data_IF_537332462814
#
_entry.id   IF_537332462814
#
_cell.length_a   1.000
_cell.length_b   1.000
_cell.length_c   1.000
_cell.angle_alpha   90.00
_cell.angle_beta   90.00
_cell.angle_gamma   90.00
#
_symmetry.space_group_name_H-M   'P 1'
#
loop_
_entity.id
_entity.type
_entity.pdbx_description
1 polymer ?
#
# COMPACT_ATOMS: atom_id res chain seq x y z
N UNK A 1 -16.64 -24.68 3.79
CA UNK A 1 -17.23 -23.47 3.66
C UNK A 1 -16.12 -22.45 3.41
N UNK A 2 -17.43 -22.02 2.44
CA UNK A 2 -16.41 -20.30 1.90
C UNK A 2 -15.83 -19.97 3.05
N UNK A 3 -14.51 -19.28 2.91
CA UNK A 3 -14.10 -18.40 3.91
C UNK A 3 -14.84 -16.77 3.45
N UNK A 4 -14.09 -16.34 4.39
CA UNK A 4 -14.64 -14.33 4.04
C UNK A 4 -13.18 -14.30 2.95
N UNK A 5 -13.77 -12.98 2.24
CA UNK A 5 -12.92 -12.24 1.24
C UNK A 5 -11.70 -12.19 1.96
N UNK A 6 -10.92 -12.15 1.42
CA UNK A 6 -9.43 -11.49 2.10
C UNK A 6 -8.68 -10.48 1.23
N UNK A 7 -7.68 -9.57 2.33
CA UNK A 7 -7.48 -8.02 1.63
C UNK A 7 -6.50 -7.92 1.60
N UNK A 8 -5.66 -7.65 0.25
CA UNK A 8 -3.90 -7.63 0.36
C UNK A 8 -3.98 -5.93 0.13
N UNK A 9 -3.41 -5.61 1.12
CA UNK A 9 -3.24 -3.91 1.08
C UNK A 9 -1.79 -3.53 0.77
N UNK A 10 -1.29 -2.35 0.29
CA UNK A 10 0.04 -1.82 -0.03
C UNK A 10 -0.15 -0.51 0.50
N UNK A 11 0.97 -0.12 1.00
CA UNK A 11 0.88 1.34 1.39
C UNK A 11 2.14 1.98 1.73
N UNK A 12 2.66 3.19 1.14
CA UNK A 12 3.82 3.58 1.77
C UNK A 12 3.58 4.85 3.14
N UNK A 13 5.04 4.43 3.76
CA UNK A 13 4.51 5.13 5.09
C UNK A 13 6.01 6.16 5.72
N UNK A 14 5.62 6.81 6.35
CA UNK A 14 6.81 7.20 6.72
C UNK A 14 6.92 6.45 8.57
N UNK A 15 8.48 6.80 9.01
CA UNK A 15 8.59 6.19 10.61
C UNK A 15 7.44 6.35 11.41
N UNK A 16 6.46 6.73 11.23
CA UNK A 16 5.47 7.12 12.33
C UNK A 16 4.34 6.58 11.90
N UNK A 17 4.21 5.58 10.51
CA UNK A 17 2.95 5.09 9.83
C UNK A 17 2.35 5.88 9.35
N UNK A 18 2.85 7.65 8.59
CA UNK A 18 2.06 8.34 8.48
C UNK A 18 1.80 8.49 6.80
N UNK A 19 0.15 8.32 6.67
CA UNK A 19 0.50 8.53 5.00
C UNK A 19 0.16 10.05 4.26
N UNK A 20 -0.42 11.13 4.71
CA UNK A 20 -0.84 11.91 4.43
C UNK A 20 -0.95 13.26 5.51
N UNK A 21 -0.67 14.36 4.64
CA UNK A 21 -0.30 15.63 5.60
C UNK A 21 -1.70 17.04 4.75
N UNK A 22 -2.48 17.14 4.92
CA UNK A 22 -3.50 18.31 4.75
C UNK A 22 -3.98 17.59 3.59
N UNK A 23 -4.22 16.60 3.41
CA UNK A 23 -4.69 15.56 2.27
C UNK A 23 -3.98 15.46 1.08
N UNK A 24 -2.57 15.53 1.49
CA UNK A 24 -1.63 15.02 0.46
C UNK A 24 -0.59 14.42 0.70
N UNK A 25 -0.19 13.03 -0.14
CA UNK A 25 0.70 12.05 0.75
C UNK A 25 2.12 12.59 1.24
N UNK A 26 2.63 12.18 2.15
CA UNK A 26 3.84 13.16 2.47
C UNK A 26 5.06 12.74 2.13
N UNK A 27 5.16 11.49 0.99
CA UNK A 27 6.44 11.68 -0.01
C UNK A 27 5.70 10.66 -1.05
N UNK A 28 6.74 10.68 -2.05
CA UNK A 28 6.39 9.46 -2.96
C UNK A 28 7.82 9.95 -4.05
N UNK A 29 8.23 8.46 -4.75
CA UNK A 29 9.10 7.87 -5.60
C UNK A 29 8.79 6.88 -6.58
N UNK A 30 9.30 7.20 -7.70
CA UNK A 30 8.96 6.15 -9.13
C UNK A 30 8.91 5.05 -8.66
N UNK A 31 10.79 5.00 -8.26
CA UNK A 31 11.61 3.17 -7.30
C UNK A 31 10.33 2.74 -6.75
N UNK A 32 9.80 3.18 -5.99
CA UNK A 32 8.76 2.69 -5.47
C UNK A 32 7.49 1.87 -6.36
N UNK A 33 6.70 2.99 -7.20
CA UNK A 33 5.68 2.52 -8.36
C UNK A 33 6.19 1.86 -9.10
N UNK A 34 7.63 1.65 -9.58
CA UNK A 34 8.05 0.42 -10.69
C UNK A 34 8.39 -1.11 -9.48
N UNK A 35 8.99 -0.86 -8.07
CA UNK A 35 8.88 -1.86 -7.32
C UNK A 35 7.58 -2.58 -7.22
N UNK A 36 6.49 -1.79 -6.94
CA UNK A 36 5.48 -2.18 -6.76
C UNK A 36 4.66 -2.83 -7.67
N UNK A 37 5.00 -2.34 -9.20
CA UNK A 37 4.28 -3.10 -10.30
C UNK A 37 4.68 -3.81 -10.35
N UNK A 38 6.63 -4.39 -10.29
CA UNK A 38 7.09 -5.69 -9.95
C UNK A 38 6.39 -6.72 -9.08
N UNK A 39 6.01 -6.01 -7.98
CA UNK A 39 5.57 -7.39 -6.87
C UNK A 39 4.37 -7.67 -7.32
N UNK A 40 3.61 -7.15 -7.70
CA UNK A 40 2.25 -7.78 -7.82
C UNK A 40 2.51 -8.35 -9.19
N UNK A 41 2.64 -7.89 -10.36
CA UNK A 41 3.00 -9.06 -11.39
C UNK A 41 1.26 -8.77 -12.18
N UNK A 42 0.69 -9.70 -12.74
CA UNK A 42 -0.42 -9.75 -13.39
C UNK A 42 -1.34 -9.50 -12.79
N UNK A 43 -1.57 -9.67 -11.10
CA UNK A 43 -2.42 -9.63 -10.86
C UNK A 43 -3.44 -8.10 -10.79
N UNK A 44 -4.52 -8.17 -10.28
CA UNK A 44 -5.21 -6.70 -9.91
C UNK A 44 -4.42 -5.47 -9.01
N UNK A 45 -4.94 -4.30 -9.00
CA UNK A 45 -4.62 -3.10 -8.88
C UNK A 45 -5.54 -2.28 -8.38
N UNK A 46 -5.86 -1.79 -7.03
CA UNK A 46 -7.03 -1.15 -7.23
C UNK A 46 -6.44 -0.40 -6.46
N UNK A 47 -6.95 1.19 -6.45
CA UNK A 47 -6.93 2.26 -6.04
C UNK A 47 -7.64 3.08 -6.38
N UNK A 48 -7.68 4.18 -5.52
CA UNK A 48 -8.42 5.71 -5.71
C UNK A 48 -8.57 6.44 -6.79
N UNK A 49 -8.90 7.49 -7.10
CA UNK A 49 -9.06 8.67 -7.84
C UNK A 49 -7.80 8.86 -8.01
N UNK A 50 -7.66 9.57 -6.59
CA UNK A 50 -6.32 10.38 -6.09
C UNK A 50 -4.95 9.33 -6.31
N UNK A 51 -4.91 8.17 -5.95
CA UNK A 51 -3.80 7.45 -5.80
C UNK A 51 -3.57 7.46 -7.27
N UNK A 52 -4.72 7.77 -8.58
CA UNK A 52 -4.07 7.09 -9.95
C UNK A 52 -3.01 7.98 -10.16
N UNK A 53 -2.91 9.14 -9.65
CA UNK A 53 -2.24 10.06 -9.97
C UNK A 53 -0.58 9.50 -10.17
N UNK A 54 -0.45 8.90 -9.42
CA UNK A 54 1.07 7.77 -9.03
C UNK A 54 1.19 7.29 -10.32
N UNK A 55 0.47 7.12 -11.16
CA UNK A 55 0.48 5.59 -12.10
C UNK A 55 0.27 6.11 -13.62
N UNK A 56 -0.02 7.64 -13.75
CA UNK A 56 -0.61 8.27 -14.72
C UNK A 56 0.81 7.88 -15.95
N UNK A 57 2.15 7.79 -15.80
CA UNK A 57 2.87 7.02 -16.87
C UNK A 57 3.49 6.01 -16.99
N UNK A 58 2.07 5.08 -16.34
CA UNK A 58 2.54 3.67 -16.21
C UNK A 58 1.18 3.04 -16.84
N UNK A 59 2.03 2.24 -17.95
CA UNK A 59 0.49 1.43 -18.73
C UNK A 59 0.74 0.37 -18.43
N UNK A 60 -0.79 0.03 -17.83
CA UNK A 60 -0.72 -1.19 -16.41
C UNK A 60 -2.18 -1.54 -17.61
N UNK A 61 -2.53 -2.45 -17.80
CA UNK A 61 -4.07 -3.04 -17.96
C UNK A 61 -4.83 -3.78 -16.43
N UNK A 62 -3.60 -3.84 -15.33
CA UNK A 62 -4.56 -4.24 -13.99
C UNK A 62 -4.92 -3.42 -13.31
N UNK A 63 -4.25 -2.20 -13.33
CA UNK A 63 -4.78 -0.92 -12.26
C UNK A 63 -6.35 -0.86 -12.61
N UNK A 64 -6.87 -0.53 -11.68
CA UNK A 64 -8.68 -0.24 -11.73
C UNK A 64 -8.86 0.69 -10.96
N UNK A 65 -9.34 1.56 -11.07
CA UNK A 65 -9.71 2.90 -10.28
C UNK A 65 -10.81 2.99 -10.15
N UNK A 66 -11.14 3.37 -8.29
CA UNK A 66 -12.35 3.41 -8.11
C UNK A 66 -12.35 3.75 -6.88
N UNK A 67 -13.10 5.37 -6.46
CA UNK A 67 -12.66 5.19 -5.02
C UNK A 67 -13.81 4.24 -4.18
N UNK A 68 -14.68 3.13 -4.54
CA UNK A 68 -14.89 2.44 -3.64
C UNK A 68 -14.18 1.15 -3.28
N UNK A 69 -12.93 1.21 -4.06
CA UNK A 69 -12.36 -0.05 -4.42
C UNK A 69 -11.98 -0.85 -3.23
N UNK A 70 -12.37 -1.02 -1.77
CA UNK A 70 -11.43 -1.82 -0.84
C UNK A 70 -13.16 -2.77 -0.61
N UNK A 71 -14.60 -2.39 -1.16
CA UNK A 71 -14.98 -2.39 -1.40
C UNK A 71 -15.37 -4.22 -2.57
N UNK A 72 -14.73 -3.36 -3.66
CA UNK A 72 -15.08 -3.88 -5.17
C UNK A 72 -13.96 -5.26 -5.39
N UNK A 73 -12.70 -4.72 -4.73
CA UNK A 73 -11.50 -5.57 -4.87
C UNK A 73 -11.72 -7.34 -4.18
N UNK A 74 -11.30 -8.41 -5.38
CA UNK A 74 -11.52 -9.84 -5.06
C UNK A 74 -10.41 -10.54 -4.32
N UNK A 75 -10.30 -11.50 -4.19
CA UNK A 75 -9.55 -12.15 -3.30
C UNK A 75 -8.24 -12.32 -4.42
N UNK A 76 -7.59 -12.07 -3.87
CA UNK A 76 -6.19 -12.07 -4.44
C UNK A 76 -5.61 -10.72 -5.44
N UNK A 77 -6.62 -9.59 -5.31
CA UNK A 77 -6.10 -8.23 -5.99
C UNK A 77 -5.61 -7.61 -4.41
N UNK A 78 -4.60 -6.66 -4.99
CA UNK A 78 -4.10 -5.48 -3.44
C UNK A 78 -5.12 -4.37 -4.32
N UNK A 79 -4.79 -3.52 -3.05
CA UNK A 79 -5.28 -2.53 -2.99
C UNK A 79 -4.38 -1.58 -2.29
N UNK A 80 -3.23 -0.46 -3.04
CA UNK A 80 -3.01 0.62 -2.49
C UNK A 80 -4.01 1.42 -2.44
N UNK A 81 -3.64 1.84 -0.72
CA UNK A 81 -4.31 2.92 -0.16
C UNK A 81 -3.39 3.87 0.61
N UNK A 82 -3.82 4.74 0.29
CA UNK A 82 -3.19 6.28 0.99
C UNK A 82 -3.72 7.06 2.23
N UNK A 83 -4.46 6.10 2.98
CA UNK A 83 -5.61 6.61 3.80
C UNK A 83 -5.80 4.91 4.81
N UNK A 84 -6.44 5.96 6.20
CA UNK A 84 -6.70 4.40 6.80
C UNK A 84 -7.78 3.50 6.34
N UNK A 85 -7.74 2.69 6.45
CA UNK A 85 -9.06 1.76 6.27
C UNK A 85 -10.09 1.49 7.23
N UNK A 86 -11.47 1.04 7.10
CA UNK A 86 -12.13 1.00 8.16
C UNK A 86 -11.62 -0.20 9.12
N UNK A 87 -12.63 -0.36 10.45
CA UNK A 87 -12.25 -1.14 11.05
C UNK A 87 -12.55 -2.85 10.56
N UNK A 88 -13.47 -3.08 9.85
CA UNK A 88 -14.08 -4.35 9.71
C UNK A 88 -12.82 -4.72 8.30
N UNK A 89 -12.71 -3.74 7.56
CA UNK A 89 -11.50 -4.39 6.55
C UNK A 89 -10.32 -5.00 6.91
N UNK A 90 -9.85 -3.71 8.05
CA UNK A 90 -8.62 -4.36 8.79
C UNK A 90 -8.90 -5.78 9.01
N UNK A 91 -9.44 -6.06 9.81
CA UNK A 91 -10.30 -7.45 10.31
C UNK A 91 -9.73 -8.59 9.29
N UNK A 92 -9.85 -8.11 7.89
CA UNK A 92 -9.79 -9.05 6.89
C UNK A 92 -8.31 -9.25 5.83
N UNK A 93 -7.31 -7.84 6.19
CA UNK A 93 -6.00 -7.72 5.50
C UNK A 93 -5.39 -9.22 6.04
N UNK A 94 -5.16 -9.85 4.90
CA UNK A 94 -4.54 -11.34 5.02
C UNK A 94 -2.79 -10.79 4.84
N UNK A 95 -2.72 -10.06 4.19
CA UNK A 95 -1.34 -9.60 3.43
C UNK A 95 -0.93 -8.13 3.54
N UNK A 96 0.28 -7.60 4.14
CA UNK A 96 0.12 -6.13 3.92
C UNK A 96 1.72 -6.22 3.52
N UNK A 97 1.80 -5.17 2.70
CA UNK A 97 3.10 -4.90 1.77
C UNK A 97 3.67 -2.92 2.07
N UNK A 98 4.60 -3.08 2.91
CA UNK A 98 4.90 -1.37 3.60
C UNK A 98 6.21 -1.33 2.53
N UNK A 99 6.02 -0.22 2.25
CA UNK A 99 7.18 0.66 1.84
C UNK A 99 7.27 1.70 2.54
N UNK A 100 8.96 1.71 3.35
CA UNK A 100 9.21 2.45 4.80
C UNK A 100 9.80 3.62 3.76
N UNK A 101 9.40 4.84 3.58
CA UNK A 101 10.32 6.30 3.44
C UNK A 101 11.62 6.13 4.40
N UNK A 102 11.94 5.34 5.53
CA UNK A 102 12.65 5.66 6.17
C UNK A 102 12.64 6.93 6.73
N UNK A 103 12.12 7.86 7.09
CA UNK A 103 12.08 9.44 6.97
C UNK A 103 10.56 9.63 7.97
N UNK A 104 11.04 10.81 8.74
CA UNK A 104 9.90 11.15 9.53
C UNK A 104 9.68 12.60 8.76
N UNK A 105 8.17 12.65 8.66
CA UNK A 105 7.04 13.15 7.90
C UNK A 105 6.39 13.83 9.18
N UNK A 106 5.87 15.39 8.74
CA UNK A 106 4.59 15.87 9.22
C UNK A 106 3.32 14.75 8.56
N UNK A 107 2.41 14.53 9.12
CA UNK A 107 1.62 13.54 8.99
C UNK A 107 0.04 14.30 9.90
N UNK A 108 -0.68 13.77 9.57
CA UNK A 108 -2.33 14.07 9.89
C UNK A 108 -3.22 12.76 9.73
N UNK A 109 -2.69 11.66 8.97
CA UNK A 109 -3.44 10.81 8.74
C UNK A 109 -2.38 9.61 8.35
N UNK A 110 -2.56 8.79 9.40
CA UNK A 110 -2.18 7.63 9.22
C UNK A 110 -2.56 6.11 9.31
N UNK A 111 -1.60 4.86 9.06
CA UNK A 111 -2.30 3.76 8.95
C UNK A 111 -2.00 3.22 10.20
N UNK A 112 -3.35 3.20 11.14
CA UNK A 112 -3.35 2.18 12.29
C UNK A 112 -3.86 1.18 12.15
N UNK A 113 -2.90 0.15 12.11
CA UNK A 113 -3.07 -1.62 12.21
C UNK A 113 -1.83 -2.41 13.39
N UNK A 114 -2.72 -2.57 14.43
CA UNK A 114 -2.07 -3.83 14.71
C UNK A 114 -1.34 -4.92 13.99
N UNK A 115 -0.13 -4.87 14.21
CA UNK A 115 0.59 -5.93 13.48
C UNK A 115 1.68 -6.95 14.23
N UNK A 116 0.67 -7.33 15.53
CA UNK A 116 1.02 -8.43 16.58
C UNK A 116 0.54 -9.51 16.14
N UNK A 117 -0.44 -9.82 14.98
CA UNK A 117 -0.92 -10.93 14.82
C UNK A 117 -0.01 -11.70 13.44
N UNK A 118 0.65 -10.40 13.19
CA UNK A 118 1.31 -10.19 11.53
C UNK A 118 3.12 -11.55 11.53
N UNK A 119 3.47 -11.62 10.84
CA UNK A 119 4.76 -12.11 10.49
C UNK A 119 5.60 -11.35 9.22
N UNK A 120 6.41 -10.91 9.57
CA UNK A 120 7.16 -10.66 8.30
C UNK A 120 8.11 -11.92 7.62
N UNK A 121 7.33 -11.73 6.26
CA UNK A 121 7.63 -12.77 5.46
C UNK A 121 8.67 -12.51 4.47
N UNK A 122 9.34 -11.23 4.26
CA UNK A 122 9.81 -10.62 3.52
C UNK A 122 10.79 -9.45 3.92
N UNK A 123 12.12 -8.76 3.91
CA UNK A 123 11.73 -7.24 3.74
C UNK A 123 12.85 -7.13 3.02
N UNK A 124 13.44 -6.42 2.23
CA UNK A 124 14.49 -5.83 1.36
C UNK A 124 14.63 -4.36 1.35
N UNK A 125 15.71 -3.86 1.55
CA UNK A 125 16.06 -2.33 1.04
C UNK A 125 16.32 -2.21 -0.50
N UNK A 126 15.98 -1.04 -0.94
CA UNK A 126 16.16 -0.38 -2.30
C UNK A 126 16.76 0.67 -2.57
N UNK A 127 16.96 1.79 -3.44
CA UNK A 127 17.43 3.49 -3.08
C UNK A 127 16.67 3.99 -4.09
N UNK A 128 15.95 4.57 -4.00
CA UNK A 128 14.44 5.39 -4.41
C UNK A 128 15.56 6.84 -5.26
N UNK A 129 14.70 7.42 -5.84
CA UNK A 129 14.95 8.17 -6.65
C UNK A 129 15.33 9.36 -5.78
N UNK A 130 14.43 9.94 -4.46
CA UNK A 130 14.41 10.91 -3.90
C UNK A 130 14.62 10.59 -2.65
N UNK A 131 15.04 9.21 -2.24
CA UNK A 131 15.34 8.05 -0.94
C UNK A 131 16.31 7.70 -1.12
N UNK A 132 17.42 7.98 -0.40
CA UNK A 132 18.39 7.27 -0.41
C UNK A 132 18.01 5.55 0.38
N UNK A 133 17.23 5.58 0.60
CA UNK A 133 17.21 4.15 1.05
C UNK A 133 15.26 3.69 1.53
N UNK A 134 14.99 2.83 0.84
CA UNK A 134 13.62 2.60 1.11
C UNK A 134 13.61 0.76 1.57
N UNK A 135 12.59 0.63 2.28
CA UNK A 135 12.71 -1.09 2.99
C UNK A 135 11.04 -1.18 2.17
N UNK A 136 11.30 -2.38 1.60
CA UNK A 136 9.93 -2.89 1.56
C UNK A 136 9.48 -4.09 2.23
N UNK A 137 8.64 -4.00 3.41
CA UNK A 137 8.34 -5.31 4.44
C UNK A 137 7.00 -5.75 3.35
N UNK A 138 6.66 -6.87 3.85
CA UNK A 138 5.69 -8.07 3.33
C UNK A 138 5.54 -8.82 4.96
N UNK A 139 4.37 -8.38 5.42
CA UNK A 139 3.59 -8.94 6.41
C UNK A 139 2.68 -10.06 5.89
N UNK A 140 2.36 -11.21 6.66
CA UNK A 140 1.13 -12.36 6.32
C UNK A 140 0.61 -12.53 7.99
N UNK A 141 -0.64 -12.43 8.05
CA UNK A 141 -1.02 -13.38 9.34
C UNK A 141 -0.73 -14.98 9.36
#
# INVERSE_FOLDING_TARGET
>A
MKGEITVILIACVDDNYGLLFNGRRVSKDETVIKKLLETIGNNKLWMSEYTSSLFQEEESKNILIDNAFLIKAAENDYCFIECDVPEDIKSKVEKLILFKWNREYPSDTKLEMDLSSYKIDQACEFEGKSHKKITMEVYSK
#
